data_IF_298480001877
#
_entry.id   IF_298480001877
#
_cell.length_a   1.000
_cell.length_b   1.000
_cell.length_c   1.000
_cell.angle_alpha   90.00
_cell.angle_beta   90.00
_cell.angle_gamma   90.00
#
_symmetry.space_group_name_H-M   'P 1'
#
loop_
_entity.id
_entity.type
_entity.pdbx_description
1 polymer ?
#
# COMPACT_ATOMS: atom_id res chain seq x y z
N UNK A 1 0.74 -19.79 -6.42
CA UNK A 1 1.93 -19.43 -5.80
C UNK A 1 2.79 -20.94 -5.98
N UNK A 2 2.13 -22.09 -5.70
CA UNK A 2 2.33 -23.18 -5.26
C UNK A 2 2.03 -23.89 -6.72
N UNK A 3 0.93 -23.72 -7.66
CA UNK A 3 0.49 -24.00 -9.38
C UNK A 3 1.68 -23.21 -9.84
N UNK A 4 1.72 -22.15 -10.04
CA UNK A 4 2.25 -21.18 -10.74
C UNK A 4 4.10 -21.52 -10.37
N UNK A 5 4.99 -22.03 -9.16
CA UNK A 5 6.02 -22.10 -9.56
C UNK A 5 6.96 -20.76 -10.31
N UNK A 6 6.83 -19.63 -9.78
CA UNK A 6 7.34 -18.43 -10.38
C UNK A 6 8.73 -18.61 -9.71
N UNK A 7 9.88 -18.53 -10.68
CA UNK A 7 11.53 -18.52 -10.65
C UNK A 7 11.67 -17.22 -10.01
N UNK A 8 12.57 -16.93 -8.65
CA UNK A 8 12.68 -15.94 -8.45
C UNK A 8 14.04 -15.36 -9.46
N UNK A 9 14.05 -14.69 -10.01
CA UNK A 9 14.85 -13.70 -10.89
C UNK A 9 15.74 -12.70 -10.46
N UNK A 10 15.07 -11.86 -9.34
CA UNK A 10 15.64 -11.00 -8.40
C UNK A 10 17.07 -11.63 -7.49
N UNK A 11 18.02 -11.27 -7.70
CA UNK A 11 19.42 -11.41 -7.46
C UNK A 11 18.98 -11.04 -5.50
N UNK A 12 19.44 -12.49 -4.85
CA UNK A 12 19.80 -12.20 -3.12
C UNK A 12 20.92 -10.70 -2.70
N UNK A 13 21.75 -10.59 -3.62
CA UNK A 13 22.12 -9.31 -3.11
C UNK A 13 22.74 -8.49 -4.40
N UNK A 14 22.63 -7.10 -4.50
CA UNK A 14 23.05 -6.55 -5.34
C UNK A 14 23.71 -5.50 -5.02
N UNK A 15 25.06 -5.86 -5.75
CA UNK A 15 26.26 -5.49 -5.17
C UNK A 15 26.57 -4.71 -6.12
N UNK A 16 26.08 -4.11 -7.35
CA UNK A 16 26.74 -2.61 -8.15
C UNK A 16 24.93 -2.08 -8.17
N UNK A 17 25.13 -1.25 -7.17
CA UNK A 17 23.88 -0.06 -6.85
C UNK A 17 23.61 0.56 -7.73
N UNK A 18 22.92 1.21 -8.66
CA UNK A 18 22.26 2.82 -9.21
C UNK A 18 22.80 3.57 -7.75
N UNK A 19 23.99 4.53 -8.07
CA UNK A 19 24.43 5.48 -6.92
C UNK A 19 22.91 5.92 -6.40
N UNK A 20 21.75 6.36 -7.23
CA UNK A 20 20.85 7.01 -6.39
C UNK A 20 20.55 6.20 -5.70
N UNK A 21 20.07 4.97 -5.60
CA UNK A 21 19.35 4.12 -4.64
C UNK A 21 19.75 4.56 -3.36
N UNK A 22 19.03 4.80 -2.33
CA UNK A 22 19.34 5.14 -0.60
C UNK A 22 19.78 4.14 0.09
N UNK A 23 20.86 4.33 0.66
CA UNK A 23 21.64 3.40 1.36
C UNK A 23 20.82 2.34 2.33
N UNK A 24 21.39 0.90 2.25
CA UNK A 24 20.44 0.24 2.81
C UNK A 24 20.40 0.58 4.41
N UNK A 25 21.63 1.02 4.97
CA UNK A 25 21.16 1.94 6.24
C UNK A 25 21.72 3.30 6.06
N UNK A 26 20.89 4.16 6.93
CA UNK A 26 19.42 3.65 7.32
C UNK A 26 17.86 3.22 6.98
N UNK A 27 17.92 3.75 5.37
CA UNK A 27 16.77 3.99 4.45
C UNK A 27 15.44 2.48 4.57
N UNK A 28 16.64 1.42 4.57
CA UNK A 28 15.98 0.49 4.53
C UNK A 28 15.44 -0.26 5.71
N UNK A 29 16.20 0.23 6.59
CA UNK A 29 15.54 -0.15 8.75
C UNK A 29 15.02 0.71 8.67
N UNK A 30 14.86 1.89 8.38
CA UNK A 30 13.65 2.70 9.06
C UNK A 30 11.96 2.24 7.65
N UNK A 31 12.12 1.59 6.66
CA UNK A 31 11.53 0.94 5.77
C UNK A 31 11.21 0.16 6.90
N UNK A 32 11.37 -1.01 7.06
CA UNK A 32 11.36 -2.02 7.65
C UNK A 32 10.67 -2.29 9.06
N UNK A 33 11.30 -0.83 10.11
CA UNK A 33 10.90 -0.71 10.85
C UNK A 33 9.11 0.16 10.90
N UNK A 34 9.63 0.97 10.21
CA UNK A 34 8.03 1.83 9.94
C UNK A 34 6.76 0.67 9.75
N UNK A 35 7.25 -0.23 8.81
CA UNK A 35 6.04 -1.97 8.23
C UNK A 35 6.04 -1.91 10.25
N UNK A 36 6.76 -2.92 10.36
CA UNK A 36 6.86 -3.16 11.79
C UNK A 36 6.52 -2.62 12.88
N UNK A 37 6.60 -1.37 13.34
CA UNK A 37 6.15 -0.97 14.55
C UNK A 37 5.66 0.94 14.36
N UNK A 38 4.93 0.58 13.29
CA UNK A 38 4.19 1.99 13.11
C UNK A 38 3.69 1.76 14.40
N UNK A 39 3.18 3.20 14.75
CA UNK A 39 2.46 3.75 15.55
C UNK A 39 0.97 4.11 15.26
N UNK A 40 0.52 3.76 13.80
CA UNK A 40 -0.30 3.72 13.60
C UNK A 40 -1.85 3.07 14.09
N UNK A 41 -1.17 1.94 14.14
CA UNK A 41 -1.85 0.35 13.97
C UNK A 41 -2.54 0.64 15.57
N UNK A 42 -0.91 0.98 16.53
CA UNK A 42 -1.57 1.80 18.39
C UNK A 42 -2.72 2.93 18.17
N UNK A 43 -2.67 3.73 17.35
CA UNK A 43 -3.63 4.68 17.33
C UNK A 43 -4.80 3.57 17.21
N UNK A 44 -4.99 3.30 16.19
CA UNK A 44 -6.21 2.45 15.21
C UNK A 44 -6.97 1.81 16.38
N UNK A 45 -6.14 0.80 17.17
CA UNK A 45 -6.54 -0.38 18.10
C UNK A 45 -7.38 0.35 19.05
N UNK A 46 -6.72 1.42 19.72
CA UNK A 46 -7.00 1.88 21.07
C UNK A 46 -7.78 3.11 20.94
N UNK A 47 -7.79 4.20 19.88
CA UNK A 47 -8.98 4.88 19.45
C UNK A 47 -10.39 4.39 18.61
N UNK A 48 -9.80 3.27 17.99
CA UNK A 48 -11.39 3.44 16.75
C UNK A 48 -12.05 1.86 16.93
N UNK A 49 -10.75 1.28 17.03
CA UNK A 49 -11.38 -0.74 16.83
C UNK A 49 -12.01 -0.97 18.23
N UNK A 50 -11.35 -1.00 19.53
CA UNK A 50 -11.53 -0.98 20.91
C UNK A 50 -13.36 -0.59 20.83
N UNK A 51 -13.62 0.28 20.44
CA UNK A 51 -14.92 1.30 20.57
C UNK A 51 -16.39 0.47 19.61
N UNK A 52 -15.66 0.00 18.36
CA UNK A 52 -16.36 -1.49 17.82
C UNK A 52 -16.21 -2.91 18.17
N UNK A 53 -15.61 -2.92 18.70
CA UNK A 53 -15.76 -4.94 19.10
C UNK A 53 -16.71 -4.64 20.21
N UNK A 54 -18.10 -5.70 19.95
CA UNK A 54 -19.00 -5.78 20.09
C UNK A 54 -18.72 -6.70 21.70
N UNK A 55 -18.04 -7.45 21.62
CA UNK A 55 -17.82 -8.61 22.65
C UNK A 55 -16.44 -8.64 22.65
N UNK A 56 -16.19 -8.79 23.75
CA UNK A 56 -14.38 -9.18 24.02
C UNK A 56 -14.42 -10.53 23.57
N UNK A 57 -14.71 -11.48 23.51
CA UNK A 57 -14.37 -12.92 22.81
C UNK A 57 -13.92 -12.98 21.80
N UNK A 58 -14.39 -11.55 20.56
CA UNK A 58 -13.99 -11.14 19.17
C UNK A 58 -13.08 -10.38 19.15
N UNK A 59 -12.76 -9.93 20.33
CA UNK A 59 -11.50 -9.07 19.83
C UNK A 59 -10.18 -10.46 19.50
N UNK A 60 -10.48 -11.44 20.19
CA UNK A 60 -9.04 -12.43 19.56
C UNK A 60 -9.19 -12.22 18.36
N UNK A 61 -10.44 -12.61 17.67
CA UNK A 61 -10.53 -13.12 16.39
C UNK A 61 -10.19 -11.77 15.34
N UNK A 62 -10.33 -10.95 15.27
CA UNK A 62 -10.25 -9.34 14.96
C UNK A 62 -9.05 -9.46 15.02
N UNK A 63 -8.05 -9.22 16.40
CA UNK A 63 -6.14 -9.22 16.21
C UNK A 63 -5.93 -9.84 15.58
N UNK A 64 -5.90 -11.41 15.45
CA UNK A 64 -4.98 -12.01 15.33
C UNK A 64 -5.50 -12.80 13.93
N UNK A 65 -6.86 -13.10 13.39
CA UNK A 65 -6.69 -13.11 12.25
C UNK A 65 -6.98 -12.22 11.34
N UNK A 66 -6.79 -10.64 11.85
CA UNK A 66 -6.36 -9.47 10.74
C UNK A 66 -4.98 -9.59 10.69
N UNK A 67 -4.26 -9.85 11.51
CA UNK A 67 -2.22 -10.23 11.92
C UNK A 67 -2.27 -10.81 10.73
N UNK A 68 -3.01 -12.33 10.74
CA UNK A 68 -2.15 -13.06 10.00
C UNK A 68 -2.71 -13.38 8.80
N UNK A 69 -3.69 -12.96 8.19
CA UNK A 69 -4.36 -12.37 6.76
C UNK A 69 -3.26 -11.35 6.60
N UNK A 70 -2.81 -10.08 7.22
CA UNK A 70 -1.89 -8.86 6.44
C UNK A 70 -0.73 -9.88 6.42
N UNK A 71 0.01 -10.85 7.22
CA UNK A 71 1.07 -11.48 6.88
C UNK A 71 1.26 -12.09 5.78
N UNK A 72 0.16 -12.77 5.44
CA UNK A 72 -0.31 -13.80 4.29
C UNK A 72 -0.25 -12.76 3.08
N UNK A 73 -0.25 -11.42 2.97
CA UNK A 73 -1.04 -10.62 1.90
C UNK A 73 0.41 -10.34 1.78
N UNK A 74 1.30 -9.66 2.72
CA UNK A 74 2.73 -8.94 2.41
C UNK A 74 3.72 -10.16 2.03
N UNK A 75 3.70 -11.69 2.63
CA UNK A 75 4.13 -12.29 1.91
C UNK A 75 4.06 -12.75 0.31
N UNK A 76 2.52 -12.76 -0.09
CA UNK A 76 2.11 -12.88 -1.49
C UNK A 76 2.52 -11.78 -2.14
N UNK A 77 2.50 -10.02 -1.49
CA UNK A 77 3.16 -8.81 -2.35
C UNK A 77 4.46 -8.93 -2.67
N UNK A 78 5.43 -9.65 -1.68
CA UNK A 78 6.64 -9.60 -1.80
C UNK A 78 6.74 -10.83 -2.89
N UNK A 79 6.35 -11.90 -2.95
CA UNK A 79 6.33 -12.97 -4.52
C UNK A 79 5.89 -12.43 -5.37
N UNK A 80 4.64 -11.22 -5.32
CA UNK A 80 4.05 -10.70 -6.59
C UNK A 80 5.30 -10.14 -7.41
N UNK A 81 5.98 -8.99 -6.75
CA UNK A 81 6.52 -8.01 -6.90
C UNK A 81 8.20 -8.72 -7.24
N UNK A 82 8.56 -9.96 -7.02
CA UNK A 82 9.76 -10.35 -6.63
C UNK A 82 10.00 -11.75 -8.29
N UNK A 83 9.15 -12.24 -8.06
CA UNK A 83 8.81 -13.27 -8.94
C UNK A 83 7.69 -13.45 -9.89
N UNK A 84 6.82 -12.58 -9.62
CA UNK A 84 5.47 -12.63 -10.08
C UNK A 84 5.91 -11.66 -11.74
N UNK A 85 6.77 -10.50 -11.58
CA UNK A 85 7.39 -9.99 -12.28
C UNK A 85 7.69 -10.67 -14.31
N UNK A 86 8.46 -11.32 -13.49
CA UNK A 86 9.23 -12.63 -14.42
C UNK A 86 8.15 -13.57 -15.34
N UNK A 87 6.87 -13.82 -15.09
CA UNK A 87 5.88 -14.39 -15.66
C UNK A 87 4.85 -13.23 -16.25
N UNK A 88 5.27 -12.06 -16.63
CA UNK A 88 4.49 -11.00 -17.71
C UNK A 88 5.02 -11.03 -18.77
N UNK A 89 4.85 -11.64 -19.85
CA UNK A 89 5.38 -11.71 -21.18
C UNK A 89 5.19 -10.77 -21.95
N UNK A 90 3.99 -9.56 -21.72
CA UNK A 90 3.89 -8.21 -22.38
C UNK A 90 3.09 -7.45 -21.62
N UNK A 91 3.47 -6.59 -21.21
CA UNK A 91 3.15 -5.15 -20.41
C UNK A 91 3.73 -3.63 -21.54
N UNK A 92 2.85 -2.57 -20.91
CA UNK A 92 2.69 -1.12 -21.64
C UNK A 92 2.81 -0.37 -19.63
N UNK A 93 4.67 -0.10 -20.06
CA UNK A 93 4.69 0.84 -18.76
C UNK A 93 4.55 1.93 -19.06
N UNK A 94 4.16 3.01 -17.98
CA UNK A 94 4.35 4.66 -18.36
C UNK A 94 5.31 4.88 -18.32
N UNK A 95 6.55 4.54 -17.81
CA UNK A 95 7.64 5.12 -18.44
C UNK A 95 8.64 4.64 -18.67
N UNK A 96 8.54 3.38 -19.58
CA UNK A 96 9.36 2.64 -20.59
C UNK A 96 8.77 2.24 -21.93
N UNK A 97 7.74 2.33 -22.00
CA UNK A 97 6.72 1.77 -22.73
C UNK A 97 6.37 0.38 -22.72
N UNK A 98 6.07 -0.23 -24.27
CA UNK A 98 5.87 -1.55 -24.73
C UNK A 98 7.24 -2.59 -24.52
N UNK A 99 6.96 -3.41 -22.88
CA UNK A 99 8.06 -4.05 -23.19
C UNK A 99 7.72 -5.72 -23.05
N UNK A 100 8.48 -6.54 -23.86
CA UNK A 100 8.04 -7.93 -24.21
C UNK A 100 8.92 -8.74 -23.40
N UNK A 101 8.55 -9.64 -22.33
CA UNK A 101 9.38 -10.60 -21.73
C UNK A 101 9.96 -9.51 -19.99
N UNK A 102 9.06 -9.01 -19.37
CA UNK A 102 9.36 -8.29 -18.27
C UNK A 102 10.41 -8.99 -17.37
N UNK A 103 11.41 -8.65 -16.79
CA UNK A 103 12.36 -9.30 -15.90
C UNK A 103 12.47 -8.39 -14.76
N UNK A 104 13.42 -9.09 -13.94
CA UNK A 104 13.76 -8.11 -12.52
C UNK A 104 14.51 -7.21 -13.19
N UNK A 105 15.64 -7.46 -14.12
CA UNK A 105 16.46 -5.98 -14.73
C UNK A 105 16.05 -5.11 -15.15
N UNK A 106 15.15 -5.01 -15.87
CA UNK A 106 14.02 -4.38 -17.04
C UNK A 106 13.79 -3.67 -15.69
N UNK A 107 12.39 -4.29 -15.12
CA UNK A 107 11.81 -3.78 -13.93
C UNK A 107 12.94 -2.69 -12.95
N UNK A 108 13.52 -3.09 -12.36
CA UNK A 108 14.59 -2.95 -11.53
C UNK A 108 15.28 -1.96 -11.99
N UNK A 109 15.81 -1.09 -13.13
CA UNK A 109 16.51 -0.84 -13.54
C UNK A 109 17.88 0.19 -12.93
N UNK A 110 16.26 0.99 -12.26
CA UNK A 110 16.81 2.43 -11.40
C UNK A 110 16.11 2.62 -10.54
N UNK A 111 16.37 2.93 -9.35
CA UNK A 111 16.05 3.64 -8.20
C UNK A 111 14.50 4.65 -8.64
N UNK A 112 14.73 5.51 -9.48
CA UNK A 112 13.57 6.35 -9.70
C UNK A 112 12.42 5.53 -10.80
N UNK A 113 12.62 4.67 -11.24
CA UNK A 113 11.75 3.60 -11.78
C UNK A 113 11.36 2.81 -11.06
N UNK A 114 11.43 1.92 -10.01
CA UNK A 114 11.31 1.06 -9.15
C UNK A 114 10.18 2.21 -8.25
N UNK A 115 10.76 3.45 -7.95
CA UNK A 115 9.85 4.28 -7.30
C UNK A 115 8.17 4.38 -7.72
N UNK A 116 8.63 4.99 -8.73
CA UNK A 116 7.45 5.31 -10.06
C UNK A 116 6.49 4.28 -9.83
N UNK A 117 6.97 2.97 -10.33
CA UNK A 117 6.24 1.71 -10.25
C UNK A 117 5.92 0.85 -9.18
N UNK A 118 6.09 1.06 -8.16
CA UNK A 118 6.18 0.40 -7.29
C UNK A 118 4.83 -0.28 -7.17
N UNK A 119 3.65 0.13 -6.71
CA UNK A 119 1.87 -0.57 -7.06
C UNK A 119 1.93 -1.29 -8.63
N UNK A 120 2.25 -0.51 -9.75
CA UNK A 120 2.50 -1.64 -10.79
C UNK A 120 2.76 -2.97 -10.73
N UNK A 121 4.30 -2.99 -10.08
CA UNK A 121 4.53 -4.68 -9.29
C UNK A 121 3.76 -5.07 -9.25
N UNK A 122 2.96 -5.08 -8.04
CA UNK A 122 1.90 -5.68 -7.56
C UNK A 122 1.00 -6.25 -8.29
N UNK A 123 0.51 -5.49 -8.90
CA UNK A 123 -0.84 -5.28 -10.15
C UNK A 123 -0.06 -6.32 -11.27
N UNK A 124 1.04 -6.40 -11.99
CA UNK A 124 1.34 -7.17 -12.80
C UNK A 124 1.70 -8.19 -12.39
N UNK A 125 2.46 -8.24 -11.44
CA UNK A 125 3.42 -9.74 -10.81
C UNK A 125 2.35 -10.60 -10.10
N UNK A 126 1.23 -10.15 -9.23
CA UNK A 126 0.28 -10.57 -9.02
C UNK A 126 -0.77 -11.00 -9.89
N UNK A 127 -1.25 -10.31 -10.97
CA UNK A 127 -2.08 -10.33 -12.02
C UNK A 127 -1.45 -11.84 -12.68
N UNK A 128 0.14 -11.78 -13.12
CA UNK A 128 0.23 -12.75 -13.88
C UNK A 128 0.35 -14.39 -12.87
N UNK A 129 0.47 -14.12 -11.53
CA UNK A 129 0.10 -15.34 -10.67
C UNK A 129 -1.28 -16.03 -10.79
N UNK A 130 -2.06 -15.05 -10.72
CA UNK A 130 -3.85 -15.12 -11.02
C UNK A 130 -3.51 -15.53 -12.71
N UNK A 131 -3.21 -15.59 -13.44
CA UNK A 131 -3.05 -15.70 -14.72
C UNK A 131 -2.94 -17.10 -14.60
N UNK A 132 -1.58 -17.73 -14.30
CA UNK A 132 -1.47 -19.27 -14.24
C UNK A 132 -2.30 -19.58 -13.40
N UNK A 133 -2.98 -19.37 -12.38
CA UNK A 133 -4.32 -20.18 -11.99
C UNK A 133 -5.55 -20.64 -13.17
N UNK A 134 -5.53 -19.85 -14.54
CA UNK A 134 -6.66 -19.58 -15.74
C UNK A 134 -6.86 -18.71 -15.83
N UNK A 135 -7.33 -17.71 -14.68
CA UNK A 135 -8.06 -16.64 -15.39
C UNK A 135 -7.57 -15.63 -16.39
N UNK A 136 -8.29 -15.22 -17.32
CA UNK A 136 -7.79 -14.41 -18.25
C UNK A 136 -7.54 -13.01 -17.89
N UNK A 137 -6.14 -12.97 -18.40
CA UNK A 137 -5.31 -11.39 -17.99
C UNK A 137 -6.01 -10.13 -17.40
N UNK A 138 -7.16 -9.75 -17.76
CA UNK A 138 -7.99 -8.69 -18.12
C UNK A 138 -8.55 -8.71 -16.63
N UNK A 139 -9.16 -9.39 -16.58
CA UNK A 139 -9.58 -10.04 -15.22
C UNK A 139 -8.82 -10.36 -13.95
N UNK A 140 -7.38 -10.90 -13.96
CA UNK A 140 -6.96 -11.06 -13.09
C UNK A 140 -5.88 -9.40 -12.66
N UNK A 141 -5.40 -9.07 -13.79
CA UNK A 141 -4.58 -7.77 -13.31
C UNK A 141 -6.10 -6.67 -12.71
N UNK A 142 -7.77 -6.90 -13.08
CA UNK A 142 -8.53 -5.94 -12.51
C UNK A 142 -8.86 -6.20 -10.89
N UNK A 143 -8.65 -7.49 -10.70
CA UNK A 143 -8.69 -7.96 -9.72
C UNK A 143 -7.56 -7.59 -8.72
N UNK A 144 -6.46 -7.70 -8.98
CA UNK A 144 -5.16 -7.05 -8.23
C UNK A 144 -5.27 -5.22 -8.03
N UNK A 145 -5.57 -4.70 -9.32
CA UNK A 145 -6.01 -3.43 -9.21
C UNK A 145 -7.15 -2.27 -8.06
N UNK A 146 -8.20 -3.23 -7.92
CA UNK A 146 -9.34 -3.53 -6.93
C UNK A 146 -8.56 -3.86 -5.34
N UNK A 147 -7.91 -4.48 -5.54
CA UNK A 147 -7.26 -5.03 -3.68
C UNK A 147 -6.53 -3.90 -3.66
N UNK A 148 -5.71 -3.14 -4.26
CA UNK A 148 -5.11 -2.24 -4.13
C UNK A 148 -5.63 -1.24 -3.68
N UNK A 149 -6.75 -0.79 -4.66
CA UNK A 149 -7.52 0.70 -4.25
C UNK A 149 -8.36 0.53 -2.96
N UNK A 150 -9.13 -0.94 -2.47
CA UNK A 150 -9.42 -0.94 -1.73
C UNK A 150 -8.84 -1.20 0.34
N UNK A 151 -7.56 -1.20 -0.03
CA UNK A 151 -6.56 -1.21 0.80
C UNK A 151 -6.26 0.23 0.83
N UNK A 152 -6.23 1.59 0.15
CA UNK A 152 -6.09 2.56 0.05
C UNK A 152 -7.35 3.19 0.32
N UNK A 153 -8.40 3.18 -0.07
CA UNK A 153 -9.61 3.08 0.80
C UNK A 153 -9.76 3.36 1.72
N UNK A 154 -9.88 1.31 2.44
CA UNK A 154 -9.87 1.72 3.70
C UNK A 154 -8.30 2.88 4.88
N UNK A 155 -7.84 3.21 4.46
CA UNK A 155 -6.73 4.11 5.20
C UNK A 155 -6.89 4.95 5.01
N UNK A 156 -7.57 5.22 4.40
CA UNK A 156 -8.14 7.18 3.94
C UNK A 156 -9.32 6.79 5.27
N UNK A 157 -10.01 5.77 4.92
CA UNK A 157 -11.18 6.17 6.10
C UNK A 157 -10.83 6.08 7.48
N UNK A 158 -9.86 5.32 7.38
CA UNK A 158 -9.51 5.23 8.85
C UNK A 158 -8.60 6.18 9.31
N UNK A 159 -8.00 7.14 8.61
CA UNK A 159 -7.07 7.92 8.81
C UNK A 159 -8.10 8.92 9.01
N UNK A 160 -9.48 9.38 8.49
CA UNK A 160 -10.18 10.42 8.41
C UNK A 160 -10.86 10.01 9.43
N UNK A 161 -10.92 8.77 10.31
CA UNK A 161 -11.58 8.66 11.37
C UNK A 161 -10.67 9.35 12.84
N UNK A 162 -9.64 9.02 12.43
CA UNK A 162 -8.74 9.74 13.00
C UNK A 162 -8.35 11.00 13.71
N UNK A 163 -8.06 11.70 12.52
CA UNK A 163 -8.10 12.92 12.44
C UNK A 163 -9.43 13.53 12.73
N UNK A 164 -10.66 13.71 12.74
CA UNK A 164 -11.89 14.01 13.40
C UNK A 164 -11.70 13.57 14.77
N UNK A 165 -11.49 12.24 15.20
CA UNK A 165 -11.30 11.74 16.31
C UNK A 165 -10.56 13.32 17.65
N UNK A 166 -9.30 13.47 16.39
CA UNK A 166 -7.88 14.32 17.38
C UNK A 166 -9.08 16.10 16.97
N UNK A 167 -9.46 16.08 16.11
CA UNK A 167 -9.95 17.26 16.05
C UNK A 167 -11.45 17.61 17.32
N UNK A 168 -11.80 16.75 17.25
CA UNK A 168 -13.25 16.99 18.23
C UNK A 168 -12.73 16.91 19.77
N UNK A 169 -11.24 16.30 20.35
CA UNK A 169 -10.93 16.41 21.04
C UNK A 169 -9.99 17.95 21.72
N UNK A 170 -9.43 18.62 20.41
CA UNK A 170 -9.03 19.52 20.69
C UNK A 170 -10.12 20.32 20.91
N UNK A 171 -10.96 20.47 20.58
CA UNK A 171 -11.88 21.20 19.88
C UNK A 171 -12.37 20.99 21.78
N UNK A 172 -12.75 20.13 21.94
CA UNK A 172 -13.30 20.34 24.04
C UNK A 172 -12.27 20.83 24.82
N UNK A 173 -10.83 21.17 24.57
CA UNK A 173 -9.68 21.31 25.25
C UNK A 173 -9.89 22.54 25.33
N UNK A 174 -10.07 22.92 23.62
CA UNK A 174 -10.04 24.80 23.72
C UNK A 174 -11.58 25.21 24.54
N UNK A 175 -12.70 24.18 24.48
CA UNK A 175 -13.92 24.46 24.75
C UNK A 175 -14.81 25.33 23.92
N UNK A 176 -14.30 24.91 21.98
CA UNK A 176 -15.19 25.67 21.15
C UNK A 176 -16.03 24.53 20.48
N UNK A 177 -17.34 24.71 20.65
CA UNK A 177 -18.17 23.99 20.49
C UNK A 177 -18.34 23.63 19.08
N UNK A 178 -18.15 24.01 17.82
CA UNK A 178 -18.16 24.00 16.80
C UNK A 178 -17.44 22.58 16.11
N UNK A 179 -16.51 22.87 16.76
CA UNK A 179 -15.27 21.46 16.51
C UNK A 179 -15.97 20.28 17.22
N UNK A 180 -16.93 19.93 17.97
CA UNK A 180 -17.50 18.88 18.46
C UNK A 180 -18.87 18.35 17.65
N UNK A 181 -19.21 19.15 16.65
CA UNK A 181 -19.79 18.11 15.70
C UNK A 181 -19.01 17.86 14.09
N UNK A 182 -19.24 16.66 14.50
CA UNK A 182 -18.34 15.44 13.81
C UNK A 182 -18.59 15.69 12.03
N UNK A 183 -19.82 16.22 11.82
CA UNK A 183 -19.75 17.20 10.29
C UNK A 183 -18.35 18.09 9.98
N UNK A 184 -18.58 19.39 10.48
CA UNK A 184 -17.40 19.88 10.92
C UNK A 184 -16.26 19.34 11.09
N UNK A 185 -15.90 18.51 12.22
CA UNK A 185 -14.73 17.94 12.60
C UNK A 185 -14.19 17.56 11.17
N UNK A 186 -14.90 16.55 10.81
CA UNK A 186 -14.84 15.63 9.18
C UNK A 186 -14.44 16.67 7.91
N UNK A 187 -14.92 17.55 8.15
CA UNK A 187 -14.51 18.91 6.71
C UNK A 187 -13.53 19.56 7.45
N UNK A 188 -13.00 20.15 8.68
CA UNK A 188 -11.57 20.53 8.63
C UNK A 188 -10.25 19.14 8.57
N UNK A 189 -10.87 17.72 8.67
CA UNK A 189 -9.68 16.95 8.44
C UNK A 189 -9.28 16.94 7.02
N UNK A 190 -10.88 16.73 5.93
CA UNK A 190 -10.89 16.13 4.79
C UNK A 190 -10.61 17.06 3.68
N UNK A 191 -11.13 18.84 3.65
CA UNK A 191 -11.15 19.62 3.18
C UNK A 191 -9.48 20.06 2.72
N UNK A 192 -8.56 20.20 3.91
CA UNK A 192 -7.06 20.80 4.06
C UNK A 192 -6.25 19.59 3.20
N UNK A 193 -6.40 18.19 3.39
CA UNK A 193 -5.82 16.82 2.26
C UNK A 193 -6.51 17.59 0.73
N UNK A 194 -7.68 17.55 0.57
CA UNK A 194 -8.62 17.86 -0.67
C UNK A 194 -7.49 19.12 -1.21
N UNK A 195 -7.24 20.06 -0.70
CA UNK A 195 -6.74 21.30 -1.05
C UNK A 195 -5.41 21.21 -1.19
N UNK A 196 -4.71 20.83 -0.49
CA UNK A 196 -3.06 19.96 -0.77
C UNK A 196 -2.93 19.10 -2.04
N UNK A 197 -3.82 17.89 -1.79
CA UNK A 197 -3.51 16.93 -3.24
C UNK A 197 -3.81 18.05 -4.36
N UNK A 198 -4.87 18.57 -4.31
CA UNK A 198 -5.28 19.50 -5.75
C UNK A 198 -3.93 20.47 -5.98
N UNK A 199 -3.38 20.87 -4.85
CA UNK A 199 -2.12 22.17 -5.19
C UNK A 199 -0.79 20.55 -5.57
N UNK A 200 -0.75 19.88 -5.16
CA UNK A 200 0.13 19.44 -5.46
C UNK A 200 0.40 18.37 -7.01
N UNK A 201 -0.54 18.04 -7.50
CA UNK A 201 -0.93 17.56 -9.13
C UNK A 201 -0.13 18.87 -9.74
N UNK A 202 0.84 18.14 -10.41
CA UNK A 202 1.83 19.06 -11.60
C UNK A 202 0.41 18.86 -12.48
N UNK A 203 0.64 20.39 -12.81
CA UNK A 203 -0.11 20.76 -14.10
C UNK A 203 0.25 19.62 -15.60
N UNK A 204 -0.98 18.85 -16.06
CA UNK A 204 -0.81 18.16 -17.08
C UNK A 204 -0.55 18.38 -18.66
N UNK A 205 0.49 19.70 -18.40
CA UNK A 205 0.52 20.60 -19.47
C UNK A 205 1.99 21.18 -19.40
N UNK A 206 2.80 21.13 -18.43
CA UNK A 206 4.07 21.36 -17.87
C UNK A 206 4.67 19.67 -18.02
#
# INVERSE_FOLDING_TARGET
>A
ILLAQPVVDAPAIRTAGDLSAPPIFPMLFVTIACGAISGFHGLVSSGTTSKQVHKLKDARMIGYGAMLGEGTLAVASTIAAVAGIALVTSCNLPSIGPVADLNWHVYYDSWAHATTNKTTAFVLGGGALLEQLGLPQTLAKTLMAVLIISFAATTLDTATRIQRFIISEIGTAIKFPLFQNKYIATACAVVPAIILTMWSIPDPMT
#
